data_IF_561608122957
#
_entry.id   IF_561608122957
#
_cell.length_a   1.000
_cell.length_b   1.000
_cell.length_c   1.000
_cell.angle_alpha   90.00
_cell.angle_beta   90.00
_cell.angle_gamma   90.00
#
_symmetry.space_group_name_H-M   'P 1'
#
loop_
_entity.id
_entity.type
_entity.pdbx_description
1 polymer ?
#
# COMPACT_ATOMS: atom_id res chain seq x y z
N UNK A 1 12.91 -13.66 -4.85
CA UNK A 1 12.74 -13.11 -3.53
C UNK A 1 12.51 -11.81 -4.02
N UNK A 2 11.28 -10.89 -3.87
CA UNK A 2 10.83 -10.26 -4.03
C UNK A 2 11.13 -9.24 -2.92
N UNK A 3 11.69 -7.97 -2.83
CA UNK A 3 12.47 -7.14 -2.04
C UNK A 3 11.41 -6.37 -2.08
N UNK A 4 10.44 -5.94 -1.02
CA UNK A 4 9.64 -4.52 -1.02
C UNK A 4 9.85 -3.68 -0.15
N UNK A 5 10.60 -2.17 -0.50
CA UNK A 5 10.80 -1.53 0.11
C UNK A 5 9.85 -0.27 0.85
N UNK A 6 9.02 -0.16 0.89
CA UNK A 6 7.70 0.04 1.36
C UNK A 6 6.54 -0.50 1.70
N UNK A 7 7.02 -1.55 1.95
CA UNK A 7 5.46 -2.27 2.56
C UNK A 7 6.33 -3.31 3.43
N UNK A 8 5.68 -2.94 4.68
CA UNK A 8 6.39 -4.00 6.17
C UNK A 8 5.00 -4.44 6.74
N UNK A 9 5.30 -5.64 7.16
CA UNK A 9 4.35 -6.22 8.15
C UNK A 9 4.92 -6.25 9.63
N UNK A 10 4.06 -5.58 10.53
CA UNK A 10 4.54 -5.72 11.46
C UNK A 10 3.00 -6.31 12.71
N UNK A 11 3.20 -7.14 13.47
CA UNK A 11 2.40 -7.69 14.08
C UNK A 11 1.28 -6.54 15.00
N UNK A 12 2.65 -5.96 15.42
CA UNK A 12 2.33 -4.55 16.63
C UNK A 12 1.02 -3.87 15.55
N UNK A 13 1.33 -3.62 14.12
CA UNK A 13 0.73 -2.51 13.19
C UNK A 13 0.09 -3.43 12.43
N UNK A 14 -1.64 -3.06 12.52
CA UNK A 14 -2.56 -3.81 11.91
C UNK A 14 -2.75 -5.25 12.03
N UNK A 15 -2.26 -5.56 13.18
CA UNK A 15 -2.57 -7.36 13.39
C UNK A 15 -1.47 -8.22 12.46
N UNK A 16 -0.39 -7.34 11.78
CA UNK A 16 0.70 -8.16 10.86
C UNK A 16 0.48 -7.93 9.49
N UNK A 17 -1.06 -7.43 9.27
CA UNK A 17 -1.28 -7.28 7.98
C UNK A 17 0.06 -6.25 7.49
N UNK A 18 0.30 -6.34 5.77
CA UNK A 18 1.07 -5.71 5.12
C UNK A 18 0.68 -4.49 5.07
N UNK A 19 1.52 -3.48 5.34
CA UNK A 19 0.91 -2.00 5.12
C UNK A 19 1.85 -1.04 4.53
N UNK A 20 1.65 -0.18 4.16
CA UNK A 20 2.93 0.63 3.66
C UNK A 20 3.65 1.87 4.75
N UNK A 21 5.29 1.78 4.74
CA UNK A 21 6.05 1.78 5.69
C UNK A 21 5.61 3.03 6.31
N UNK A 22 5.75 3.42 7.93
CA UNK A 22 5.64 4.51 8.33
C UNK A 22 4.02 5.00 8.13
N UNK A 23 2.90 3.98 8.10
CA UNK A 23 1.41 4.07 7.89
C UNK A 23 0.60 3.28 8.62
N UNK A 24 -0.39 3.67 8.54
CA UNK A 24 -1.60 2.71 9.20
C UNK A 24 -2.52 2.23 7.91
N UNK A 25 -2.08 2.57 6.86
CA UNK A 25 -2.86 1.82 5.35
C UNK A 25 -1.87 0.37 5.05
N UNK A 26 -3.16 -0.27 5.17
CA UNK A 26 -2.77 -1.81 4.43
C UNK A 26 -3.01 -1.30 2.62
N UNK A 27 -2.06 -2.64 2.30
CA UNK A 27 -2.06 -3.27 1.21
C UNK A 27 -3.39 -3.66 0.40
N UNK A 28 -4.54 -3.95 1.46
CA UNK A 28 -5.55 -4.58 1.43
C UNK A 28 -6.54 -3.28 0.83
N UNK A 29 -6.23 -2.15 1.93
CA UNK A 29 -7.07 -0.80 1.85
C UNK A 29 -6.56 0.01 0.75
N UNK A 30 -5.23 -0.05 -0.35
CA UNK A 30 -5.20 0.50 -1.54
C UNK A 30 -5.61 -0.19 -2.79
N UNK A 31 -5.95 -1.86 -2.63
CA UNK A 31 -6.39 -2.26 -3.54
C UNK A 31 -8.00 -2.21 -3.38
N UNK A 32 -8.79 -1.99 -2.30
CA UNK A 32 -9.72 -1.26 -2.09
C UNK A 32 -10.22 0.03 -3.17
N UNK A 33 -9.32 0.94 -2.71
CA UNK A 33 -9.42 2.31 -3.67
C UNK A 33 -8.85 1.48 -5.22
N UNK A 34 -8.58 1.31 -5.51
CA UNK A 34 -7.55 0.76 -7.02
C UNK A 34 -8.98 0.15 -7.62
N UNK A 35 -10.14 -0.97 -6.57
CA UNK A 35 -10.84 -1.37 -7.39
C UNK A 35 -12.07 -0.74 -7.70
N UNK A 36 -12.60 0.60 -6.57
CA UNK A 36 -13.59 1.36 -6.77
C UNK A 36 -12.84 2.38 -8.24
N UNK A 37 -11.90 2.07 -8.78
CA UNK A 37 -11.14 3.20 -10.05
C UNK A 37 -10.02 4.30 -9.79
N UNK A 38 -9.55 4.72 -8.34
CA UNK A 38 -8.39 5.15 -8.11
C UNK A 38 -7.13 4.95 -8.79
N UNK A 39 -6.80 5.96 -9.43
CA UNK A 39 -5.50 5.91 -9.45
C UNK A 39 -4.68 6.04 -8.80
N UNK A 40 -3.32 5.54 -8.95
CA UNK A 40 -1.91 6.31 -7.54
C UNK A 40 -1.51 7.43 -7.56
N UNK A 41 -1.73 8.21 -8.57
CA UNK A 41 -2.07 9.80 -8.21
C UNK A 41 -3.48 10.79 -7.73
N UNK A 42 -4.42 9.54 -8.09
CA UNK A 42 -5.89 10.28 -7.35
C UNK A 42 -5.80 9.83 -5.55
N UNK A 43 -5.05 8.93 -5.33
CA UNK A 43 -4.74 8.43 -4.20
C UNK A 43 -3.81 9.40 -3.60
N UNK A 44 -2.62 9.60 -4.18
CA UNK A 44 -1.69 10.40 -3.23
C UNK A 44 -2.28 12.06 -3.64
N UNK A 45 -3.10 12.32 -4.19
CA UNK A 45 -3.40 13.55 -4.16
C UNK A 45 -4.50 13.65 -3.21
N UNK A 46 -5.63 12.65 -2.54
CA UNK A 46 -6.00 12.53 -1.76
C UNK A 46 -5.32 12.36 0.01
N UNK A 47 -3.91 11.64 -0.47
CA UNK A 47 -3.55 11.53 0.73
C UNK A 47 -1.85 12.07 0.27
N UNK A 48 -2.00 13.15 0.69
CA UNK A 48 -0.30 13.40 0.66
C UNK A 48 0.90 12.92 1.03
N UNK A 49 0.62 12.29 2.31
CA UNK A 49 1.71 11.63 3.53
C UNK A 49 1.94 10.33 2.56
N UNK A 50 1.16 9.63 1.40
CA UNK A 50 1.81 8.63 1.12
C UNK A 50 2.77 8.95 -0.48
N UNK A 51 3.64 8.05 0.05
CA UNK A 51 4.71 8.16 -1.57
C UNK A 51 3.67 7.35 -2.62
N UNK A 52 4.20 7.64 -3.72
CA UNK A 52 3.57 7.52 -5.27
C UNK A 52 3.83 5.91 -5.53
N UNK A 53 5.43 5.64 -5.13
CA UNK A 53 6.47 4.57 -5.04
C UNK A 53 5.68 3.71 -4.41
N UNK A 54 5.48 3.76 -3.24
CA UNK A 54 4.58 2.82 -2.14
C UNK A 54 3.16 2.62 -2.34
N UNK A 55 2.52 3.43 -2.95
CA UNK A 55 1.32 3.08 -3.27
C UNK A 55 1.36 2.20 -4.61
N UNK A 56 1.97 2.06 -5.85
CA UNK A 56 2.34 1.35 -6.45
C UNK A 56 3.22 0.13 -6.45
N UNK A 57 4.09 0.27 -5.00
CA UNK A 57 4.37 -1.41 -4.84
C UNK A 57 3.49 -2.12 -4.20
N UNK A 58 2.38 -1.47 -3.62
CA UNK A 58 1.68 -2.26 -2.83
C UNK A 58 0.48 -3.14 -3.90
N UNK A 59 0.44 -1.98 -5.09
CA UNK A 59 -0.35 -2.74 -6.35
C UNK A 59 0.31 -3.50 -6.81
N UNK A 60 1.40 -3.88 -6.65
CA UNK A 60 2.30 -4.84 -7.20
C UNK A 60 2.24 -5.85 -7.00
N UNK A 61 2.50 -5.98 -5.18
CA UNK A 61 2.32 -6.60 -4.28
C UNK A 61 1.36 -7.63 -4.35
N UNK A 62 -0.17 -7.33 -4.56
CA UNK A 62 -1.25 -7.76 -4.74
C UNK A 62 -1.56 -9.02 -6.18
N UNK A 63 -0.59 -9.02 -6.74
CA UNK A 63 -0.56 -9.19 -8.50
C UNK A 63 0.18 -10.33 -8.03
N UNK A 64 1.07 -10.27 -6.99
CA UNK A 64 1.95 -12.07 -7.34
C UNK A 64 1.68 -12.73 -6.06
N UNK A 65 0.30 -13.10 -5.52
CA UNK A 65 -0.26 -13.66 -4.45
C UNK A 65 -1.09 -14.52 -5.02
#
# INVERSE_FOLDING_TARGET
MQSFQHITADPDILGGKPCLKGTRISVELVMEWVASGATPDVIVAKYPHLSKEAVQEAIRNATDL
#
